data_IF_119737838512
#
_entry.id   IF_119737838512
#
_cell.length_a   1.000
_cell.length_b   1.000
_cell.length_c   1.000
_cell.angle_alpha   90.00
_cell.angle_beta   90.00
_cell.angle_gamma   90.00
#
_symmetry.space_group_name_H-M   'P 1'
#
loop_
_entity.id
_entity.type
_entity.pdbx_description
1 polymer ?
#
# COMPACT_ATOMS: atom_id res chain seq x y z
N UNK A 1 -8.31 -8.12 18.50
CA UNK A 1 -8.73 -8.61 17.41
C UNK A 1 -7.78 -10.08 17.60
N UNK A 2 -7.62 -10.61 17.56
CA UNK A 2 -6.54 -11.69 17.73
C UNK A 2 -7.25 -13.23 18.18
N UNK A 3 -8.59 -13.31 18.83
CA UNK A 3 -9.19 -14.28 19.61
C UNK A 3 -10.10 -14.53 18.71
N UNK A 4 -10.71 -13.85 18.04
CA UNK A 4 -12.01 -13.46 17.31
C UNK A 4 -12.09 -14.70 16.11
N UNK A 5 -10.97 -14.60 15.02
CA UNK A 5 -10.98 -14.65 13.88
C UNK A 5 -10.58 -16.28 13.61
N UNK A 6 -9.51 -16.65 14.93
CA UNK A 6 -9.68 -18.36 15.26
C UNK A 6 -10.58 -18.98 15.23
N UNK A 7 -12.01 -18.27 16.15
CA UNK A 7 -12.96 -19.14 16.47
C UNK A 7 -13.83 -19.44 15.73
N UNK A 8 -14.34 -17.86 14.86
CA UNK A 8 -14.56 -17.86 13.41
C UNK A 8 -14.86 -18.97 12.03
N UNK A 9 -13.19 -18.58 12.28
CA UNK A 9 -12.74 -19.85 10.90
C UNK A 9 -13.03 -21.18 11.30
N UNK A 10 -12.77 -21.53 12.70
CA UNK A 10 -13.19 -22.71 12.88
C UNK A 10 -14.78 -23.36 13.15
N UNK A 11 -15.29 -22.97 13.37
CA UNK A 11 -16.68 -22.82 13.15
C UNK A 11 -17.52 -22.59 11.58
N UNK A 12 -16.49 -22.25 11.35
CA UNK A 12 -17.31 -22.10 9.55
C UNK A 12 -16.52 -22.81 8.61
N UNK A 13 -15.51 -23.61 9.93
CA UNK A 13 -14.88 -24.98 9.03
C UNK A 13 -13.86 -24.27 7.51
N UNK A 14 -13.41 -22.86 7.71
CA UNK A 14 -12.11 -22.44 6.72
C UNK A 14 -11.06 -23.24 7.04
N UNK A 15 -10.92 -23.50 5.74
CA UNK A 15 -9.25 -24.36 5.53
C UNK A 15 -8.18 -23.29 5.42
N UNK A 16 -7.44 -23.49 6.00
CA UNK A 16 -6.41 -22.19 5.51
C UNK A 16 -6.10 -21.83 4.06
N UNK A 17 -5.78 -21.21 3.65
CA UNK A 17 -5.59 -20.80 2.23
C UNK A 17 -3.45 -21.63 2.15
N UNK A 18 -3.49 -21.93 0.66
CA UNK A 18 -2.14 -23.10 0.62
C UNK A 18 -1.15 -21.80 0.73
N UNK A 19 -0.01 -22.12 0.85
CA UNK A 19 1.20 -21.46 0.87
C UNK A 19 1.23 -20.39 -0.63
N UNK A 20 0.23 -20.46 -1.06
CA UNK A 20 0.76 -19.88 -2.61
C UNK A 20 0.78 -18.64 -2.55
N UNK A 21 0.17 -17.60 -1.83
CA UNK A 21 0.65 -16.20 -1.42
C UNK A 21 1.79 -15.90 -1.12
N UNK A 22 2.28 -16.73 -0.37
CA UNK A 22 3.59 -16.64 0.01
C UNK A 22 4.86 -17.30 -0.71
N UNK A 23 4.65 -17.11 -1.71
CA UNK A 23 5.61 -17.89 -2.74
C UNK A 23 6.07 -17.11 -3.34
N UNK A 24 4.92 -15.72 -3.87
CA UNK A 24 4.92 -15.15 -5.10
C UNK A 24 5.90 -14.05 -5.06
N UNK A 25 6.68 -13.77 -4.07
CA UNK A 25 7.81 -12.83 -3.85
C UNK A 25 8.99 -13.55 -4.49
N UNK A 26 9.39 -14.78 -3.70
CA UNK A 26 10.23 -15.82 -3.72
C UNK A 26 10.13 -16.14 -5.85
N UNK A 27 9.27 -16.48 -5.85
CA UNK A 27 9.30 -16.33 -7.97
C UNK A 27 9.59 -15.73 -8.50
N UNK A 28 9.25 -14.72 -7.77
CA UNK A 28 9.18 -13.11 -8.99
C UNK A 28 10.58 -12.78 -9.18
N UNK A 29 11.27 -13.12 -7.88
CA UNK A 29 12.57 -13.17 -7.32
C UNK A 29 14.06 -14.09 -8.40
N UNK A 30 13.21 -15.17 -8.15
CA UNK A 30 13.64 -16.42 -9.23
C UNK A 30 13.95 -16.08 -10.59
N UNK A 31 12.27 -15.57 -10.99
CA UNK A 31 12.01 -15.39 -12.47
C UNK A 31 13.52 -13.95 -12.65
N UNK A 32 13.60 -12.66 -11.96
CA UNK A 32 14.36 -11.57 -12.34
C UNK A 32 15.57 -12.45 -12.46
N UNK A 33 16.25 -13.62 -11.60
CA UNK A 33 17.39 -14.29 -11.99
C UNK A 33 17.63 -14.74 -12.99
N UNK A 34 16.47 -15.68 -13.28
CA UNK A 34 16.36 -16.71 -14.95
C UNK A 34 16.65 -15.22 -16.23
N UNK A 35 15.59 -14.28 -15.82
CA UNK A 35 16.16 -13.02 -16.79
C UNK A 35 17.24 -12.40 -17.21
N UNK A 36 18.25 -12.59 -16.10
CA UNK A 36 19.13 -12.08 -15.50
C UNK A 36 20.27 -12.92 -15.67
N UNK A 37 20.31 -14.27 -16.60
CA UNK A 37 21.23 -15.08 -16.72
C UNK A 37 21.99 -15.42 -16.00
N UNK A 38 21.46 -15.20 -14.40
CA UNK A 38 21.97 -15.89 -13.13
C UNK A 38 22.26 -17.15 -13.36
N UNK A 39 23.26 -17.94 -13.15
CA UNK A 39 24.08 -19.27 -13.53
C UNK A 39 23.26 -19.60 -11.95
N UNK A 40 22.25 -20.80 -12.27
CA UNK A 40 21.54 -21.65 -11.10
C UNK A 40 22.80 -23.24 -11.07
N UNK A 41 22.64 -23.71 -9.56
CA UNK A 41 23.06 -24.79 -9.86
C UNK A 41 22.49 -25.89 -10.55
N UNK A 42 22.76 -27.23 -10.56
CA UNK A 42 21.78 -28.42 -11.39
C UNK A 42 20.74 -28.46 -9.97
N UNK A 43 21.11 -28.47 -8.74
CA UNK A 43 19.44 -28.91 -7.61
C UNK A 43 19.18 -27.73 -7.80
N UNK A 44 19.47 -26.78 -7.91
CA UNK A 44 18.44 -25.27 -8.20
C UNK A 44 17.71 -25.56 -9.42
N UNK A 45 18.09 -26.01 -10.88
CA UNK A 45 17.19 -26.33 -11.62
C UNK A 45 16.55 -27.27 -11.30
N UNK A 46 16.81 -28.64 -10.46
CA UNK A 46 16.15 -29.75 -10.49
C UNK A 46 14.85 -29.49 -9.58
N UNK A 47 14.78 -28.21 -8.60
CA UNK A 47 13.55 -27.49 -7.78
C UNK A 47 12.52 -26.80 -8.97
N UNK A 48 13.46 -26.17 -9.70
CA UNK A 48 12.38 -25.17 -10.37
C UNK A 48 12.24 -25.15 -11.65
N UNK A 49 12.49 -26.17 -12.37
CA UNK A 49 11.81 -26.94 -13.46
C UNK A 49 10.59 -27.81 -13.17
N UNK A 50 10.10 -28.40 -12.40
CA UNK A 50 8.70 -28.67 -12.48
C UNK A 50 8.28 -27.84 -12.27
N UNK A 51 8.13 -26.21 -11.69
CA UNK A 51 7.17 -25.08 -11.83
C UNK A 51 7.12 -24.86 -13.07
N UNK A 52 7.95 -24.35 -13.77
CA UNK A 52 8.43 -24.19 -15.48
C UNK A 52 10.08 -24.24 -16.18
N UNK A 53 9.63 -25.36 -17.18
CA UNK A 53 11.33 -25.27 -17.50
C UNK A 53 11.99 -24.05 -17.84
N UNK A 54 13.30 -23.97 -17.51
CA UNK A 54 13.99 -23.22 -17.62
C UNK A 54 14.19 -23.00 -19.15
N UNK A 55 14.00 -23.47 -19.83
CA UNK A 55 14.46 -23.00 -21.13
C UNK A 55 13.17 -22.04 -21.85
N UNK A 56 12.32 -22.16 -21.54
CA UNK A 56 10.80 -21.60 -21.71
C UNK A 56 10.99 -20.18 -21.73
N UNK A 57 12.34 -19.57 -20.95
CA UNK A 57 12.64 -18.23 -21.20
C UNK A 57 10.98 -17.68 -20.39
N UNK A 58 11.04 -17.29 -19.07
CA UNK A 58 10.28 -16.95 -18.34
C UNK A 58 9.69 -15.60 -18.46
N UNK A 59 8.70 -15.30 -18.72
CA UNK A 59 7.89 -14.33 -19.13
C UNK A 59 7.92 -13.32 -18.05
N UNK A 60 9.47 -12.77 -17.75
CA UNK A 60 9.14 -11.61 -16.46
C UNK A 60 9.32 -10.29 -16.67
N UNK A 61 8.45 -9.57 -15.84
CA UNK A 61 8.78 -7.98 -16.14
C UNK A 61 8.68 -7.82 -14.58
N UNK A 62 9.37 -6.77 -13.79
CA UNK A 62 9.36 -6.17 -13.00
C UNK A 62 7.91 -5.65 -12.49
N UNK A 63 7.73 -4.91 -13.25
CA UNK A 63 6.22 -4.39 -13.42
C UNK A 63 4.88 -5.27 -12.95
N UNK A 64 4.74 -6.50 -13.35
CA UNK A 64 3.92 -7.81 -13.01
C UNK A 64 4.41 -8.92 -13.19
N UNK A 65 3.66 -9.60 -12.07
CA UNK A 65 4.38 -10.83 -11.84
C UNK A 65 3.33 -12.08 -12.23
N UNK A 66 1.89 -11.47 -13.22
CA UNK A 66 1.07 -12.26 -13.33
C UNK A 66 1.64 -12.97 -14.69
N UNK A 67 2.63 -12.72 -15.90
CA UNK A 67 2.94 -13.26 -16.85
C UNK A 67 3.88 -14.36 -16.45
N UNK A 68 4.63 -14.43 -15.28
CA UNK A 68 5.34 -15.58 -14.74
C UNK A 68 4.54 -16.40 -13.82
N UNK A 69 3.53 -15.96 -13.28
CA UNK A 69 2.37 -17.04 -12.24
C UNK A 69 1.47 -17.81 -13.33
N UNK A 70 0.85 -16.87 -13.84
CA UNK A 70 -0.36 -17.45 -14.79
C UNK A 70 -0.38 -17.91 -16.49
N UNK A 71 0.92 -18.14 -16.58
CA UNK A 71 1.31 -18.64 -17.28
C UNK A 71 1.04 -20.21 -17.72
N UNK A 72 0.50 -20.94 -19.09
CA UNK A 72 -0.45 -21.91 -19.24
C UNK A 72 0.78 -23.22 -19.23
N UNK A 73 2.32 -22.83 -19.32
CA UNK A 73 3.19 -23.60 -18.82
C UNK A 73 3.45 -23.81 -17.31
N UNK A 74 2.97 -22.92 -16.48
CA UNK A 74 3.25 -22.69 -14.92
C UNK A 74 2.50 -24.20 -13.92
N UNK A 75 3.22 -24.33 -13.66
CA UNK A 75 2.41 -25.51 -12.50
C UNK A 75 2.34 -24.80 -11.45
N UNK A 76 1.25 -24.14 -11.18
CA UNK A 76 0.81 -23.36 -9.43
C UNK A 76 1.16 -24.50 -8.82
N UNK A 77 0.29 -25.32 -8.12
CA UNK A 77 0.62 -26.61 -7.31
C UNK A 77 2.26 -26.84 -6.46
N UNK A 78 2.96 -27.14 -8.01
CA UNK A 78 4.73 -27.27 -7.43
C UNK A 78 4.79 -25.93 -6.98
N UNK A 79 4.71 -24.42 -7.19
CA UNK A 79 4.94 -23.24 -6.31
C UNK A 79 4.20 -23.43 -5.20
N UNK A 80 3.36 -23.97 -5.52
CA UNK A 80 2.87 -24.00 -3.08
C UNK A 80 3.62 -25.14 -2.50
N UNK A 81 3.55 -26.24 -3.19
CA UNK A 81 4.34 -26.95 -2.43
C UNK A 81 5.50 -27.52 -2.15
N UNK A 82 6.69 -26.35 -3.03
CA UNK A 82 7.84 -25.60 -2.82
C UNK A 82 7.91 -24.71 -2.36
N UNK A 83 7.22 -23.79 -1.44
CA UNK A 83 7.35 -22.33 -0.78
C UNK A 83 8.74 -22.49 -0.47
N UNK A 84 9.08 -23.39 0.53
CA UNK A 84 10.07 -22.91 1.81
C UNK A 84 11.29 -22.73 0.84
N UNK A 85 11.34 -23.77 -0.32
CA UNK A 85 12.59 -24.11 -1.08
C UNK A 85 13.11 -23.16 -2.34
N UNK A 86 12.14 -22.30 -2.64
CA UNK A 86 11.94 -21.38 -3.12
C UNK A 86 12.51 -20.12 -2.89
N UNK A 87 12.46 -20.00 -1.85
CA UNK A 87 12.79 -18.52 -0.43
C UNK A 87 14.00 -19.04 -0.46
N UNK A 88 14.30 -20.18 -0.04
CA UNK A 88 15.87 -20.70 -0.04
C UNK A 88 16.64 -20.93 -1.46
N UNK A 89 16.02 -20.75 -2.68
CA UNK A 89 16.86 -20.41 -3.84
C UNK A 89 17.13 -19.26 -4.18
N UNK A 90 16.01 -17.93 -3.77
CA UNK A 90 15.98 -16.94 -3.61
C UNK A 90 16.80 -15.77 -2.99
N UNK A 91 16.79 -16.62 -1.52
CA UNK A 91 18.36 -16.32 -1.13
C UNK A 91 19.50 -16.46 -1.31
N UNK A 92 19.94 -17.78 -2.17
CA UNK A 92 21.11 -18.24 -2.76
C UNK A 92 21.41 -17.67 -3.72
N UNK A 93 20.74 -17.15 -4.75
CA UNK A 93 20.52 -16.13 -5.89
C UNK A 93 20.66 -14.59 -5.25
N UNK A 94 20.28 -14.11 -4.80
CA UNK A 94 20.45 -12.64 -3.78
C UNK A 94 21.97 -12.51 -3.47
N UNK A 95 22.26 -13.47 -2.56
CA UNK A 95 23.72 -13.84 -2.30
C UNK A 95 25.18 -14.06 -3.14
N UNK A 96 24.67 -14.59 -4.18
CA UNK A 96 25.34 -14.87 -5.80
C UNK A 96 25.27 -13.73 -6.09
N UNK A 97 24.31 -12.98 -6.61
CA UNK A 97 24.39 -11.65 -7.72
C UNK A 97 23.38 -11.09 -6.97
N UNK A 98 23.40 -9.94 -5.52
CA UNK A 98 22.77 -9.38 -5.04
C UNK A 98 22.23 -7.91 -5.96
N UNK A 99 23.04 -7.51 -7.03
CA UNK A 99 22.50 -6.19 -7.88
C UNK A 99 21.32 -6.75 -8.71
N UNK A 100 21.14 -7.82 -9.37
CA UNK A 100 20.12 -8.59 -9.83
C UNK A 100 18.54 -8.05 -8.73
N UNK A 101 18.88 -8.84 -7.68
CA UNK A 101 17.51 -8.82 -6.40
C UNK A 101 17.14 -7.17 -6.01
N UNK A 102 18.57 -6.07 -5.91
CA UNK A 102 18.28 -4.98 -5.86
C UNK A 102 17.67 -4.24 -7.02
N UNK A 103 17.76 -4.80 -8.18
CA UNK A 103 17.23 -3.95 -9.47
C UNK A 103 16.16 -4.18 -9.28
N UNK A 104 15.75 -5.12 -9.16
CA UNK A 104 14.25 -6.17 -9.12
C UNK A 104 13.46 -5.27 -8.32
N UNK A 105 13.96 -5.66 -7.29
CA UNK A 105 12.88 -4.53 -5.75
C UNK A 105 13.10 -2.97 -6.02
N UNK A 106 13.59 -2.41 -6.70
CA UNK A 106 13.98 -1.39 -7.23
C UNK A 106 12.99 -0.60 -8.22
N UNK A 107 12.54 -1.62 -9.00
CA UNK A 107 11.82 -1.57 -10.33
C UNK A 107 10.40 -1.73 -9.48
N UNK A 108 9.96 -3.06 -8.82
CA UNK A 108 9.01 -3.91 -8.78
C UNK A 108 8.20 -2.52 -7.63
N UNK A 109 9.16 -2.00 -6.38
CA UNK A 109 8.25 -1.02 -5.94
C UNK A 109 8.86 1.02 -6.72
N UNK A 110 8.92 0.83 -7.65
CA UNK A 110 9.01 2.34 -8.36
C UNK A 110 7.72 2.62 -8.02
N UNK A 111 6.22 2.45 -8.26
CA UNK A 111 5.38 2.77 -8.35
C UNK A 111 4.96 3.49 -6.89
N UNK A 112 6.10 3.12 -6.13
CA UNK A 112 6.23 3.79 -4.17
C UNK A 112 6.60 5.26 -4.13
N UNK A 113 7.40 5.84 -5.34
CA UNK A 113 8.28 6.56 -4.80
C UNK A 113 8.82 7.27 -5.84
N UNK A 114 9.01 6.93 -7.49
CA UNK A 114 8.95 7.27 -8.79
C UNK A 114 7.99 8.01 -9.21
N UNK A 115 7.79 8.92 -9.75
CA UNK A 115 6.81 10.17 -9.61
C UNK A 115 6.38 9.49 -11.72
N UNK A 116 7.71 9.93 -12.58
CA UNK A 116 7.51 9.76 -13.48
C UNK A 116 8.03 8.12 -13.97
N UNK A 117 7.44 7.24 -15.09
CA UNK A 117 8.05 6.03 -15.76
C UNK A 117 7.30 5.98 -16.25
N UNK A 118 7.60 6.16 -17.56
CA UNK A 118 6.66 5.54 -19.03
C UNK A 118 7.28 4.15 -19.96
N UNK A 119 7.80 3.50 -19.32
CA UNK A 119 8.18 1.99 -19.24
C UNK A 119 7.17 1.10 -17.64
N UNK A 120 6.61 2.10 -17.21
CA UNK A 120 5.88 1.27 -16.02
C UNK A 120 4.48 1.03 -16.44
N UNK A 121 3.83 -0.06 -16.36
CA UNK A 121 2.54 -0.48 -16.63
C UNK A 121 1.48 -0.44 -15.16
N UNK A 122 1.10 0.58 -14.68
CA UNK A 122 0.33 0.75 -13.36
C UNK A 122 -1.09 -0.23 -13.42
N UNK A 123 -1.07 -1.36 -13.08
CA UNK A 123 -2.13 -2.24 -12.89
C UNK A 123 -3.94 -1.35 -12.02
N UNK A 124 -4.49 -0.92 -13.35
CA UNK A 124 -5.29 -0.60 -12.84
C UNK A 124 -6.88 -2.21 -13.39
N UNK A 125 -6.97 -2.76 -12.08
CA UNK A 125 -7.98 -4.15 -12.78
C UNK A 125 -9.24 -3.54 -13.50
N UNK A 126 -10.13 -2.40 -13.88
CA UNK A 126 -11.05 -2.32 -14.54
C UNK A 126 -10.75 -2.30 -15.82
N UNK A 127 -9.29 -1.75 -16.25
CA UNK A 127 -8.94 -2.02 -17.40
C UNK A 127 -7.48 -3.41 -17.89
N UNK A 128 -7.44 -3.98 -17.71
CA UNK A 128 -6.36 -5.24 -17.53
C UNK A 128 -7.33 -6.04 -18.49
N UNK A 129 -8.57 -5.68 -18.98
CA UNK A 129 -9.60 -6.64 -20.31
C UNK A 129 -10.26 -5.81 -21.54
N UNK A 130 -9.71 -6.74 -22.94
CA UNK A 130 -10.06 -5.98 -23.82
C UNK A 130 -10.96 -5.28 -23.68
N UNK A 131 -12.06 -5.17 -23.50
CA UNK A 131 -13.63 -5.10 -23.76
C UNK A 131 -13.71 -3.83 -22.23
N UNK A 132 -12.59 -3.74 -21.49
CA UNK A 132 -13.02 -2.51 -20.67
C UNK A 132 -14.03 -3.06 -19.37
N UNK A 133 -14.50 -4.34 -19.59
CA UNK A 133 -15.65 -4.59 -18.65
C UNK A 133 -15.01 -7.09 -18.38
N UNK A 134 -15.43 -6.16 -16.96
CA UNK A 134 -15.85 -7.61 -16.33
C UNK A 134 -15.37 -9.13 -16.71
N UNK A 135 -14.45 -9.78 -15.95
CA UNK A 135 -14.28 -11.32 -16.23
C UNK A 135 -14.78 -11.76 -17.13
N UNK A 136 -15.43 -12.69 -17.94
CA UNK A 136 -16.19 -13.36 -18.22
C UNK A 136 -16.37 -14.74 -17.65
N UNK A 137 -17.70 -14.65 -17.05
CA UNK A 137 -18.36 -15.54 -16.07
C UNK A 137 -19.14 -16.83 -16.36
N UNK A 138 -18.48 -17.88 -15.73
CA UNK A 138 -18.93 -19.14 -16.81
C UNK A 138 -20.50 -19.21 -16.48
N UNK A 139 -21.10 -18.70 -15.51
CA UNK A 139 -22.60 -18.46 -15.66
C UNK A 139 -23.51 -18.06 -16.12
N UNK A 140 -22.86 -17.04 -17.81
CA UNK A 140 -23.82 -16.65 -18.38
C UNK A 140 -24.48 -15.45 -18.31
N UNK A 141 -23.64 -14.64 -17.06
CA UNK A 141 -24.32 -13.66 -16.69
C UNK A 141 -23.32 -12.14 -17.18
N UNK A 142 -24.22 -11.32 -17.92
CA UNK A 142 -23.85 -10.31 -19.10
C UNK A 142 -23.87 -9.21 -18.32
N UNK A 143 -22.60 -8.40 -18.78
CA UNK A 143 -23.13 -6.73 -17.89
C UNK A 143 -23.75 -5.99 -18.83
N UNK A 144 -25.11 -5.59 -18.95
CA UNK A 144 -25.98 -4.88 -19.37
C UNK A 144 -25.91 -3.57 -18.70
N UNK A 145 -24.92 -2.04 -18.94
CA UNK A 145 -25.51 -1.05 -18.56
C UNK A 145 -26.70 -0.40 -18.82
N UNK A 146 -27.10 0.14 -17.85
CA UNK A 146 -29.04 0.73 -17.90
C UNK A 146 -28.38 2.09 -18.21
N UNK A 147 -27.05 2.69 -18.45
CA UNK A 147 -26.87 4.20 -18.69
C UNK A 147 -25.39 3.66 -19.58
N UNK A 148 -25.40 2.90 -20.76
CA UNK A 148 -24.41 3.09 -21.71
C UNK A 148 -23.99 4.05 -22.04
N UNK A 149 -24.53 5.40 -22.48
CA UNK A 149 -23.79 6.62 -22.81
C UNK A 149 -22.69 6.99 -21.77
N UNK A 150 -23.37 7.05 -20.61
CA UNK A 150 -22.73 7.23 -19.18
C UNK A 150 -21.45 6.10 -19.19
N UNK A 151 -21.31 4.85 -19.30
CA UNK A 151 -20.20 4.00 -19.17
C UNK A 151 -19.42 4.14 -20.46
N UNK A 152 -19.82 4.63 -21.99
CA UNK A 152 -18.74 4.87 -22.71
C UNK A 152 -17.81 6.29 -22.12
N UNK A 153 -18.60 6.77 -21.90
CA UNK A 153 -18.12 8.47 -21.52
C UNK A 153 -17.01 8.19 -20.36
N UNK A 154 -17.71 7.45 -19.08
CA UNK A 154 -16.42 7.12 -18.26
C UNK A 154 -15.03 6.21 -18.36
N UNK A 155 -15.62 5.18 -19.28
CA UNK A 155 -14.47 4.27 -20.30
C UNK A 155 -13.45 5.39 -20.81
N UNK A 156 -14.13 6.07 -21.75
CA UNK A 156 -12.84 7.18 -22.66
C UNK A 156 -12.21 7.77 -21.71
N UNK A 157 -12.82 8.41 -20.91
CA UNK A 157 -12.35 9.34 -19.85
C UNK A 157 -11.00 8.75 -18.70
N UNK A 158 -11.63 7.13 -18.60
CA UNK A 158 -10.53 6.84 -17.95
C UNK A 158 -9.62 5.79 -18.86
N UNK A 159 -9.87 5.78 -19.96
CA UNK A 159 -8.85 5.15 -21.09
C UNK A 159 -7.81 6.41 -21.30
N UNK A 160 -8.12 7.58 -21.63
CA UNK A 160 -7.46 8.78 -21.83
C UNK A 160 -6.43 9.19 -19.98
N UNK A 161 -7.18 8.98 -19.23
CA UNK A 161 -6.44 8.93 -18.12
C UNK A 161 -4.97 8.12 -17.74
N UNK A 162 -4.87 7.10 -18.21
CA UNK A 162 -4.14 6.07 -18.21
C UNK A 162 -2.92 5.96 -19.55
N UNK A 163 -3.32 6.91 -20.47
CA UNK A 163 -2.33 7.28 -21.61
C UNK A 163 -0.95 7.91 -20.37
N UNK A 164 0.43 7.12 -21.14
CA UNK A 164 1.49 7.55 -20.70
C UNK A 164 2.14 9.03 -20.54
N UNK A 165 1.28 9.87 -21.27
CA UNK A 165 1.80 11.16 -20.92
C UNK A 165 0.86 12.28 -19.63
N UNK A 166 0.34 10.92 -18.72
CA UNK A 166 -0.75 11.70 -17.55
C UNK A 166 -0.81 10.82 -17.12
N UNK A 167 -0.68 9.53 -17.34
CA UNK A 167 -0.55 8.46 -15.99
C UNK A 167 -0.13 8.67 -14.62
N UNK A 168 1.26 9.09 -14.92
CA UNK A 168 2.17 9.69 -13.31
C UNK A 168 1.78 10.89 -13.09
N UNK A 169 0.74 11.56 -13.23
CA UNK A 169 -0.23 12.97 -12.43
C UNK A 169 -1.37 12.11 -12.07
N UNK A 170 -1.99 11.69 -12.83
CA UNK A 170 -3.44 10.85 -12.25
C UNK A 170 -3.32 9.44 -11.64
N UNK A 171 -2.57 8.48 -11.76
CA UNK A 171 -2.79 7.02 -11.61
C UNK A 171 -1.68 7.20 -10.33
N UNK A 172 -0.18 7.63 -10.86
CA UNK A 172 1.03 7.05 -10.28
C UNK A 172 0.66 7.47 -8.56
N UNK A 173 1.27 6.75 -7.52
CA UNK A 173 0.56 7.36 -6.22
C UNK A 173 1.91 7.78 -5.67
N UNK A 174 3.02 8.07 -6.33
CA UNK A 174 3.86 8.63 -5.70
C UNK A 174 3.66 10.05 -5.80
N UNK A 175 3.31 10.66 -6.37
CA UNK A 175 3.07 12.34 -6.68
C UNK A 175 2.43 12.69 -5.32
N UNK A 176 1.45 12.00 -4.77
CA UNK A 176 0.18 12.27 -3.76
C UNK A 176 0.87 11.91 -2.51
N UNK A 177 1.59 11.16 -2.44
CA UNK A 177 2.26 10.74 -1.03
C UNK A 177 3.45 12.20 -1.09
N UNK A 178 4.24 12.77 -2.23
CA UNK A 178 4.69 13.47 -1.62
C UNK A 178 4.23 15.50 -1.84
N UNK A 179 3.25 15.17 -1.86
CA UNK A 179 2.03 15.82 -1.92
C UNK A 179 1.47 15.86 -0.02
N UNK A 180 1.50 14.68 0.20
CA UNK A 180 0.93 14.53 1.70
C UNK A 180 2.38 14.61 2.55
N UNK A 181 3.11 14.19 2.23
CA UNK A 181 4.90 14.59 2.92
C UNK A 181 5.14 15.43 3.18
N UNK A 182 4.88 16.82 2.32
CA UNK A 182 5.38 18.21 2.00
C UNK A 182 4.29 19.06 2.12
N UNK A 183 2.90 18.84 2.89
CA UNK A 183 2.02 19.43 3.76
C UNK A 183 1.99 19.62 5.18
N UNK A 184 2.78 17.52 5.31
CA UNK A 184 2.66 17.68 6.58
C UNK A 184 4.09 18.55 7.25
N UNK A 185 5.03 18.47 6.22
CA UNK A 185 6.57 19.25 6.53
C UNK A 185 5.61 21.09 7.22
N UNK A 186 5.11 21.31 5.88
CA UNK A 186 4.51 22.70 6.08
C UNK A 186 3.78 22.77 7.27
N UNK A 187 3.23 22.08 7.51
CA UNK A 187 2.45 21.67 9.10
C UNK A 187 2.54 22.03 10.33
N UNK A 188 4.05 21.24 10.22
CA UNK A 188 5.30 21.47 10.96
C UNK A 188 5.90 22.79 11.15
N UNK A 189 6.04 23.09 9.80
CA UNK A 189 6.82 24.49 10.04
C UNK A 189 5.76 26.17 10.50
N UNK A 190 4.56 25.47 10.21
CA UNK A 190 3.86 26.26 10.32
C UNK A 190 3.33 26.59 12.22
N UNK A 191 3.30 25.38 12.67
CA UNK A 191 2.66 25.07 13.90
C UNK A 191 4.10 25.38 14.73
N UNK A 192 5.20 25.66 14.14
CA UNK A 192 6.85 25.29 15.11
C UNK A 192 6.79 23.54 16.06
N UNK A 193 6.27 22.56 15.82
CA UNK A 193 5.93 21.57 16.45
C UNK A 193 6.31 20.05 15.95
N UNK A 194 7.46 19.57 16.23
CA UNK A 194 7.80 18.66 15.44
C UNK A 194 6.65 17.15 15.67
N UNK A 195 5.83 17.33 16.79
CA UNK A 195 4.91 15.95 16.92
C UNK A 195 4.02 16.09 16.02
N UNK A 196 3.56 16.94 14.60
CA UNK A 196 2.93 16.48 13.88
C UNK A 196 3.56 16.03 12.36
N UNK A 197 4.51 15.30 12.81
CA UNK A 197 5.10 14.07 12.01
C UNK A 197 4.26 12.95 12.40
N UNK A 198 4.03 12.94 13.76
CA UNK A 198 3.11 11.62 13.78
C UNK A 198 1.49 11.85 13.18
N UNK A 199 1.18 12.33 12.30
CA UNK A 199 -0.07 12.69 11.43
C UNK A 199 0.70 11.46 10.10
N UNK A 200 1.88 11.75 9.77
CA UNK A 200 2.68 11.08 8.62
C UNK A 200 3.10 9.70 8.78
N UNK A 201 2.75 9.11 9.95
CA UNK A 201 3.37 7.87 10.60
C UNK A 201 2.55 6.56 10.00
N UNK A 202 0.90 6.88 9.86
CA UNK A 202 0.50 5.69 9.23
C UNK A 202 0.66 5.27 7.77
N UNK A 203 0.48 6.38 6.90
CA UNK A 203 0.66 6.29 5.78
C UNK A 203 2.87 6.38 5.64
N UNK A 204 3.55 6.72 6.11
CA UNK A 204 5.13 6.30 6.14
C UNK A 204 5.20 4.75 6.31
N UNK A 205 4.35 4.09 7.37
CA UNK A 205 4.69 2.75 7.64
C UNK A 205 3.92 2.19 6.98
N UNK A 206 3.12 2.29 6.09
CA UNK A 206 1.96 1.50 4.93
C UNK A 206 3.12 1.50 4.25
N UNK A 207 3.79 2.47 3.22
CA UNK A 207 4.52 2.49 2.43
C UNK A 207 6.04 1.58 2.50
N UNK A 208 6.37 1.78 3.86
CA UNK A 208 7.78 1.25 4.17
C UNK A 208 7.20 -0.26 4.04
N UNK A 209 5.83 -0.76 4.55
CA UNK A 209 5.65 -2.49 4.69
C UNK A 209 5.20 -2.80 3.17
N UNK A 210 4.74 -1.50 2.29
CA UNK A 210 4.68 -2.23 0.84
C UNK A 210 5.92 -2.06 -0.13
N UNK A 211 7.28 -1.18 0.82
CA UNK A 211 8.15 -1.75 -0.46
C UNK A 211 9.41 -2.88 -0.12
N UNK A 212 8.69 -3.29 1.30
CA UNK A 212 8.91 -4.96 1.03
C UNK A 212 8.60 -6.23 1.16
N UNK A 213 6.90 -5.94 0.73
CA UNK A 213 6.20 -7.24 0.61
C UNK A 213 5.40 -6.76 -1.33
N UNK A 214 5.56 -5.78 -1.61
CA UNK A 214 5.08 -5.48 -3.12
C UNK A 214 5.57 -6.43 -4.20
N UNK A 215 4.89 -7.32 -5.17
CA UNK A 215 5.24 -8.51 -6.16
C UNK A 215 4.32 -7.87 -7.17
N UNK A 216 4.03 -6.66 -7.36
CA UNK A 216 3.49 -6.49 -8.89
C UNK A 216 2.79 -4.90 -8.68
N UNK A 217 2.98 -3.93 -9.52
CA UNK A 217 2.45 -2.35 -9.54
C UNK A 217 0.75 -2.29 -9.73
N UNK A 218 0.40 -2.50 -8.88
CA UNK A 218 -1.17 -2.54 -8.61
C UNK A 218 -1.54 -1.25 -7.87
N UNK A 219 -2.34 -0.13 -8.34
CA UNK A 219 -2.63 0.88 -7.48
C UNK A 219 -3.10 1.03 -6.59
N UNK A 220 -4.06 -0.21 -6.32
CA UNK A 220 -4.81 -0.33 -4.98
C UNK A 220 -3.52 -0.31 -3.56
N UNK A 221 -2.42 -0.73 -4.22
CA UNK A 221 -1.75 -1.06 -2.45
C UNK A 221 -1.12 0.28 -2.20
N UNK A 222 -1.47 1.47 -2.98
CA UNK A 222 -1.02 3.09 -2.40
C UNK A 222 -2.36 4.11 -2.73
N UNK A 223 -3.62 3.33 -2.99
CA UNK A 223 -4.68 4.22 -2.61
C UNK A 223 -5.18 4.72 -2.10
N UNK A 224 -4.15 4.66 -0.51
CA UNK A 224 -4.68 5.28 0.75
C UNK A 224 -3.61 6.46 0.62
N UNK A 225 -2.54 6.57 0.59
CA UNK A 225 -2.02 7.65 0.08
C UNK A 225 -2.58 9.14 -0.75
N UNK A 226 -2.69 8.07 -2.26
CA UNK A 226 -3.60 8.98 -3.18
C UNK A 226 -4.42 9.73 -2.17
N UNK A 227 -5.61 8.89 -1.52
CA UNK A 227 -6.53 10.01 -1.21
C UNK A 227 -5.93 11.32 -0.06
N UNK A 228 -5.50 10.71 1.08
CA UNK A 228 -4.70 11.61 1.80
C UNK A 228 -3.87 12.47 1.27
N UNK A 229 -3.26 12.16 0.06
CA UNK A 229 -2.24 13.38 -0.89
C UNK A 229 -3.22 14.53 -1.07
N UNK A 230 -4.35 14.27 -1.65
CA UNK A 230 -5.31 15.02 -2.17
C UNK A 230 -5.93 15.68 -1.42
N UNK A 231 -6.33 15.01 0.31
CA UNK A 231 -7.17 15.84 1.70
C UNK A 231 -6.56 16.72 1.84
N UNK A 232 -4.87 16.66 1.67
CA UNK A 232 -4.23 17.47 2.79
C UNK A 232 -3.77 18.49 1.17
N UNK A 233 -3.94 18.78 0.17
CA UNK A 233 -3.62 20.23 -0.80
C UNK A 233 -4.08 21.66 0.20
N UNK A 234 -5.38 21.48 0.50
CA UNK A 234 -5.60 23.14 1.34
C UNK A 234 -4.65 23.43 2.27
N UNK A 235 -3.89 22.49 2.74
CA UNK A 235 -2.85 22.46 3.94
C UNK A 235 -2.28 24.03 3.35
N UNK A 236 -1.40 23.36 2.37
CA UNK A 236 -0.86 25.01 1.58
C UNK A 236 -1.28 26.09 1.52
N UNK A 237 -2.64 26.80 1.38
CA UNK A 237 -3.11 27.81 1.13
C UNK A 237 -3.90 28.00 2.61
N UNK A 238 -4.09 27.30 3.98
CA UNK A 238 -4.44 27.89 5.21
C UNK A 238 -3.94 28.67 5.50
N UNK A 239 -4.14 30.23 5.81
CA UNK A 239 -3.10 30.85 6.86
C UNK A 239 -3.35 30.98 8.28
N UNK A 240 -3.44 30.12 9.07
CA UNK A 240 -3.27 29.98 10.56
C UNK A 240 -3.17 31.49 11.36
N UNK A 241 -4.57 32.22 10.73
CA UNK A 241 -4.64 33.30 12.23
C UNK A 241 -4.14 32.07 13.65
N UNK A 242 -2.95 32.53 13.85
CA UNK A 242 -2.64 32.05 15.84
C UNK A 242 -3.96 32.55 16.52
N UNK A 243 -4.69 32.16 17.20
CA UNK A 243 -6.03 32.60 17.96
C UNK A 243 -4.40 33.29 19.25
N UNK A 244 -4.70 34.90 18.82
CA UNK A 244 -3.82 35.65 20.18
C UNK A 244 -4.28 35.17 21.40
N UNK A 245 -3.42 34.10 22.01
CA UNK A 245 -4.24 34.03 23.64
C UNK A 245 -5.33 34.92 24.00
N UNK A 246 -6.14 34.69 23.85
CA UNK A 246 -7.17 35.80 24.99
C UNK A 246 -6.76 35.98 26.31
N UNK A 247 -6.44 37.38 26.36
CA UNK A 247 -5.24 37.50 27.92
C UNK A 247 -5.98 36.56 29.08
N UNK A 248 -5.11 35.90 29.73
CA UNK A 248 -5.80 35.02 30.91
C UNK A 248 -6.90 35.54 31.47
N UNK A 249 -8.38 35.51 31.40
CA UNK A 249 -9.45 36.03 32.70
C UNK A 249 -9.25 35.92 33.57
N UNK A 250 -8.20 36.74 34.51
CA UNK A 250 -7.65 36.87 35.83
C UNK A 250 -9.10 37.13 36.54
N UNK A 251 -9.61 35.60 36.96
CA UNK A 251 -10.29 35.61 38.26
C UNK A 251 -9.50 36.42 38.99
N UNK A 252 -10.01 37.43 39.36
CA UNK A 252 -9.44 38.39 40.66
C UNK A 252 -10.19 37.55 41.51
N UNK A 253 -10.45 36.72 42.08
CA UNK A 253 -10.84 35.91 43.40
C UNK A 253 -10.55 36.51 44.66
N UNK A 254 -11.74 37.88 44.43
CA UNK A 254 -12.07 38.80 45.82
C UNK A 254 -12.32 37.48 46.61
N UNK A 255 -11.27 37.27 47.65
CA UNK A 255 -11.72 36.50 48.90
C UNK A 255 -12.10 37.73 49.47
N UNK A 256 -13.10 37.71 50.13
CA UNK A 256 -13.34 38.26 50.90
C UNK A 256 -13.24 37.67 52.81
N UNK A 257 -12.58 38.37 53.41
CA UNK A 257 -12.30 38.16 54.60
C UNK A 257 -13.54 38.10 55.11
N UNK A 258 -14.62 37.82 55.57
CA UNK A 258 -15.94 38.12 56.27
C UNK A 258 -15.20 37.56 57.56
N UNK A 259 -14.93 38.67 58.58
CA UNK A 259 -14.98 38.49 59.93
C UNK A 259 -15.44 36.83 60.69
N UNK A 260 -15.71 36.25 61.55
CA UNK A 260 -15.96 35.71 62.45
C UNK A 260 -15.90 36.12 63.93
N UNK A 261 -16.54 36.59 63.93
CA UNK A 261 -16.57 37.73 65.27
C UNK A 261 -17.23 36.20 66.48
N UNK A 262 -16.17 35.98 67.17
CA UNK A 262 -16.35 34.98 68.17
C UNK A 262 -17.50 36.19 69.05
N UNK A 263 -19.06 35.17 69.13
CA UNK A 263 -19.84 35.40 70.19
C UNK A 263 -19.66 34.62 71.66
N UNK A 264 -19.01 35.17 72.66
CA UNK A 264 -19.38 34.44 73.82
C UNK A 264 -20.30 34.78 74.46
N UNK A 265 -20.92 34.04 74.40
CA UNK A 265 -22.30 33.85 75.71
C UNK A 265 -22.43 33.00 76.40
N UNK A 266 -22.28 32.00 77.59
CA UNK A 266 -22.54 32.44 79.21
C UNK A 266 -24.25 32.00 79.11
N UNK A 267 -24.42 31.24 79.53
CA UNK A 267 -25.50 30.68 80.32
C UNK A 267 -24.87 29.68 81.24
N UNK A 268 -25.10 30.05 82.44
CA UNK A 268 -25.32 29.70 83.89
C UNK A 268 -26.68 29.25 84.06
N UNK A 269 -27.10 28.15 84.91
CA UNK A 269 -28.69 28.20 85.63
C UNK A 269 -29.92 27.44 84.69
N UNK A 270 -30.54 26.59 85.29
CA UNK A 270 -30.38 25.60 86.40
C UNK A 270 -30.52 24.65 86.26
#
# INVERSE_FOLDING_TARGET
>A
MLFIKPLIYQTLNVRASPDFPLAIPAIHIVAAHLSADTIFSEEQIKLIEPIRPVIDKWSYTCYDSAPTLYNPSTHLEAITNKSKELYIIALQLTLKSPRVTISHYMCVTSLLWKIWDTNAHVMIGPLLYSDNSIVPNQIGLENISKLPILKEFLLNLIQKSVDDSVIWLIWRPAIYLYIFLSATIVLMIKDKKFNRILIATPIFLHTTILLLAIVGQDFRFQYSAYLVGLLFIPLFTINYKTATSQPACTLKTKINHHMITKHSDNRDTN
#
